data_IF_335549211326
#
_entry.id   IF_335549211326
#
_cell.length_a   1.000
_cell.length_b   1.000
_cell.length_c   1.000
_cell.angle_alpha   90.00
_cell.angle_beta   90.00
_cell.angle_gamma   90.00
#
_symmetry.space_group_name_H-M   'P 1'
#
loop_
_entity.id
_entity.type
_entity.pdbx_description
1 polymer ?
#
# COMPACT_ATOMS: atom_id res chain seq x y z
N UNK A 1 2.01 13.77 -0.77
CA UNK A 1 0.26 13.80 -1.54
C UNK A 1 -0.08 12.11 -0.90
N UNK A 2 -1.08 12.11 -0.67
CA UNK A 2 -1.61 10.29 -0.45
C UNK A 2 -1.82 10.10 -1.08
N UNK A 3 -1.39 8.40 -0.94
CA UNK A 3 -2.17 7.37 -2.00
C UNK A 3 -3.39 7.05 -2.63
N UNK A 4 -4.04 7.78 -1.37
CA UNK A 4 -5.64 8.08 -1.63
C UNK A 4 -6.23 9.30 -0.99
N UNK A 5 -6.77 10.69 -1.83
CA UNK A 5 -7.22 11.34 -1.47
C UNK A 5 -8.00 11.55 0.20
N UNK A 6 -8.76 10.32 0.21
CA UNK A 6 -9.32 10.32 1.72
C UNK A 6 -8.61 9.30 2.69
N UNK A 7 -7.97 9.13 2.38
CA UNK A 7 -6.83 8.53 3.34
C UNK A 7 -6.96 8.94 4.52
N UNK A 8 -7.53 8.15 5.83
CA UNK A 8 -7.68 8.70 7.47
C UNK A 8 -6.15 8.50 8.00
N UNK A 9 -5.35 7.89 7.09
CA UNK A 9 -3.57 8.14 8.03
C UNK A 9 -2.64 9.28 7.85
N UNK A 10 -3.57 10.02 7.15
CA UNK A 10 -2.87 11.52 6.25
C UNK A 10 -2.53 12.16 7.33
N UNK A 11 -3.18 12.39 8.55
CA UNK A 11 -3.00 13.45 9.63
C UNK A 11 -2.27 12.91 10.59
N UNK A 12 -2.23 11.57 10.82
CA UNK A 12 -1.35 10.49 11.34
C UNK A 12 0.31 10.90 10.93
N UNK A 13 0.31 10.49 9.73
CA UNK A 13 1.34 10.27 9.35
C UNK A 13 1.95 11.98 9.33
N UNK A 14 1.26 13.28 8.59
CA UNK A 14 1.62 14.29 9.02
C UNK A 14 2.57 14.69 10.28
N UNK A 15 1.64 14.47 11.42
CA UNK A 15 1.77 14.39 12.97
C UNK A 15 3.21 13.87 13.48
N UNK A 16 3.23 12.28 13.05
CA UNK A 16 4.51 11.91 13.16
C UNK A 16 6.11 12.52 12.32
N UNK A 17 5.99 13.26 11.02
CA UNK A 17 6.90 13.90 10.43
C UNK A 17 7.17 14.90 10.99
N UNK A 18 6.24 15.96 11.71
CA UNK A 18 6.17 17.26 12.46
C UNK A 18 7.28 16.52 13.56
N UNK A 19 6.76 15.93 14.68
CA UNK A 19 7.28 14.93 16.01
C UNK A 19 8.36 14.86 15.95
N UNK A 20 8.83 13.79 14.72
CA UNK A 20 10.02 13.57 14.48
C UNK A 20 11.14 14.61 14.59
N UNK A 21 10.86 15.68 13.24
CA UNK A 21 11.95 16.73 13.23
C UNK A 21 12.18 17.57 14.21
N UNK A 22 10.79 18.00 14.87
CA UNK A 22 10.63 18.75 15.85
C UNK A 22 11.71 18.39 17.28
N UNK A 23 12.14 16.91 17.70
CA UNK A 23 12.57 16.34 18.45
C UNK A 23 13.69 16.33 18.17
N UNK A 24 14.65 16.32 16.68
CA UNK A 24 15.29 16.43 15.99
C UNK A 24 16.12 18.34 16.10
N UNK A 25 15.39 18.90 16.41
CA UNK A 25 15.75 20.59 16.11
C UNK A 25 15.56 20.55 15.22
N UNK A 26 14.75 20.48 13.94
CA UNK A 26 14.92 20.66 12.90
C UNK A 26 13.84 21.55 12.56
N UNK A 27 13.94 23.07 12.10
CA UNK A 27 12.22 23.60 11.39
C UNK A 27 11.38 23.00 10.45
N UNK A 28 10.21 22.65 10.33
CA UNK A 28 9.41 22.03 9.18
C UNK A 28 8.36 22.33 9.18
N UNK A 29 7.57 22.30 8.07
CA UNK A 29 6.44 22.51 7.68
C UNK A 29 5.78 21.79 6.70
N UNK A 30 4.70 21.00 7.34
CA UNK A 30 4.66 19.65 6.31
C UNK A 30 3.14 20.19 5.22
N UNK A 31 2.83 20.10 4.04
CA UNK A 31 2.33 20.44 3.75
C UNK A 31 1.25 18.84 2.60
N UNK A 32 -0.05 18.46 2.48
CA UNK A 32 -0.18 18.16 1.70
C UNK A 32 -0.92 19.00 0.14
N UNK A 33 0.03 18.11 -0.65
CA UNK A 33 -0.33 18.21 -1.95
C UNK A 33 -1.03 17.18 -2.74
N UNK A 34 -1.93 17.34 -3.38
CA UNK A 34 -2.87 16.60 -4.38
C UNK A 34 -2.47 16.07 -5.65
N UNK A 35 -1.49 17.30 -5.96
CA UNK A 35 -1.32 17.36 -7.72
C UNK A 35 0.17 17.53 -7.92
N UNK A 36 0.50 16.14 -8.76
CA UNK A 36 0.27 15.34 -9.39
C UNK A 36 -0.48 14.46 -8.18
N UNK A 37 -1.20 13.58 -9.03
CA UNK A 37 -1.36 12.46 -7.95
C UNK A 37 -0.70 11.48 -7.87
N UNK A 38 -0.43 10.86 -6.70
CA UNK A 38 0.68 9.81 -6.24
C UNK A 38 0.54 8.33 -7.28
N UNK A 39 1.47 7.78 -7.59
CA UNK A 39 1.82 6.87 -8.32
C UNK A 39 2.49 5.55 -7.87
N UNK A 40 1.57 4.65 -8.08
CA UNK A 40 2.38 2.98 -7.42
C UNK A 40 3.88 2.82 -8.19
N UNK A 41 4.05 3.69 -9.71
CA UNK A 41 5.51 3.67 -9.85
C UNK A 41 6.47 4.45 -9.22
N UNK A 42 6.07 4.82 -8.13
CA UNK A 42 7.10 5.45 -7.51
C UNK A 42 7.79 4.75 -6.18
N UNK A 43 6.87 3.66 -5.73
CA UNK A 43 7.32 2.75 -4.87
C UNK A 43 8.62 1.99 -5.01
N UNK A 44 9.55 2.11 -4.34
CA UNK A 44 10.91 1.30 -4.61
C UNK A 44 11.09 -0.09 -4.56
N UNK A 45 11.75 -0.52 -5.37
CA UNK A 45 11.85 -2.31 -4.89
C UNK A 45 11.97 -2.58 -3.83
N UNK A 46 12.43 -2.29 -3.10
CA UNK A 46 12.43 -2.02 -1.57
C UNK A 46 10.82 -2.30 -0.78
N UNK A 47 10.28 -1.25 -1.11
CA UNK A 47 9.06 -0.98 -0.55
C UNK A 47 8.41 -2.12 -1.02
N UNK A 48 8.47 -2.82 -2.25
CA UNK A 48 7.55 -3.79 -2.58
C UNK A 48 7.85 -4.91 -2.30
N UNK A 49 9.66 -5.09 -2.05
CA UNK A 49 9.84 -6.76 -1.09
C UNK A 49 8.91 -6.30 -0.01
N UNK A 50 8.95 -5.07 1.44
CA UNK A 50 8.66 -5.12 2.51
C UNK A 50 7.08 -5.19 2.40
N UNK A 51 6.67 -5.02 1.44
CA UNK A 51 5.08 -5.68 1.22
C UNK A 51 4.71 -7.07 0.88
N UNK A 52 5.99 -7.76 0.20
CA UNK A 52 5.31 -9.49 -0.06
C UNK A 52 6.04 -9.56 1.25
N UNK A 53 6.92 -9.66 1.96
CA UNK A 53 6.84 -10.01 3.08
C UNK A 53 6.36 -10.04 4.24
N UNK A 54 5.21 -8.97 4.29
CA UNK A 54 4.34 -8.26 5.29
C UNK A 54 3.19 -8.99 4.94
N UNK A 55 3.07 -10.36 3.95
CA UNK A 55 2.02 -10.71 3.34
C UNK A 55 1.08 -9.98 2.73
N UNK A 56 1.40 -8.74 1.99
CA UNK A 56 0.50 -7.61 0.97
C UNK A 56 1.14 -8.22 -0.27
N UNK A 57 0.62 -8.38 -1.42
CA UNK A 57 0.66 -8.55 -2.42
C UNK A 57 1.15 -6.93 -3.36
N UNK A 58 2.11 -6.90 -3.59
CA UNK A 58 2.27 -5.42 -4.41
C UNK A 58 1.83 -4.93 -5.86
N UNK A 59 1.46 -3.89 -5.74
CA UNK A 59 1.11 -3.28 -6.98
C UNK A 59 1.87 -3.91 -8.40
N UNK A 60 0.87 -4.55 -9.14
CA UNK A 60 1.55 -5.03 -10.41
C UNK A 60 1.13 -3.70 -11.57
N UNK A 61 1.71 -4.30 -12.36
CA UNK A 61 1.79 -3.77 -13.91
C UNK A 61 0.35 -4.23 -14.62
N UNK A 62 0.51 -5.31 -14.44
CA UNK A 62 -0.45 -6.77 -14.97
C UNK A 62 -1.06 -7.53 -13.95
N UNK A 63 -2.68 -6.88 -13.29
CA UNK A 63 -3.10 -7.65 -12.43
C UNK A 63 -3.48 -9.14 -12.77
N UNK A 64 -3.21 -9.79 -14.21
CA UNK A 64 -3.70 -10.97 -14.16
C UNK A 64 -2.22 -11.89 -13.76
N UNK A 65 -1.07 -11.34 -13.09
CA UNK A 65 0.47 -11.57 -13.19
C UNK A 65 -0.24 -11.98 -11.08
N UNK A 66 -0.84 -11.68 -10.45
CA UNK A 66 -1.16 -11.40 -9.58
C UNK A 66 -0.98 -12.78 -8.74
N UNK A 67 -0.27 -13.05 -7.60
CA UNK A 67 0.38 -14.13 -6.82
C UNK A 67 -0.27 -14.09 -5.51
N UNK A 68 -0.48 -14.98 -4.98
CA UNK A 68 -0.29 -15.31 -3.68
C UNK A 68 1.01 -15.35 -2.32
N UNK A 69 0.60 -14.19 -2.02
CA UNK A 69 2.25 -13.94 -0.94
C UNK A 69 2.81 -14.91 -0.17
N UNK A 70 1.69 -15.59 0.08
CA UNK A 70 2.41 -16.75 0.91
C UNK A 70 2.58 -18.17 0.14
N UNK A 71 2.08 -18.63 -0.74
CA UNK A 71 2.62 -19.67 -1.87
C UNK A 71 2.72 -19.49 -3.01
N UNK A 72 2.89 -18.49 -3.72
CA UNK A 72 3.57 -18.15 -4.77
C UNK A 72 2.06 -18.60 -6.21
N UNK A 73 1.06 -19.09 -5.62
CA UNK A 73 0.15 -19.55 -6.66
C UNK A 73 -0.87 -18.50 -6.99
N UNK A 74 -0.46 -18.67 -8.14
CA UNK A 74 -2.03 -17.50 -9.13
C UNK A 74 -3.33 -17.56 -9.06
N UNK A 75 -4.04 -19.00 -8.45
CA UNK A 75 -5.43 -19.28 -8.44
C UNK A 75 -5.67 -18.82 -6.91
N UNK A 76 -5.69 -17.26 -7.29
CA UNK A 76 -6.47 -16.45 -6.48
C UNK A 76 -7.95 -15.95 -6.94
N UNK A 77 -8.70 -15.67 -6.12
CA UNK A 77 -10.17 -14.79 -6.03
C UNK A 77 -10.24 -13.52 -5.78
N UNK A 78 -10.71 -12.18 -5.79
CA UNK A 78 -11.13 -11.11 -5.74
C UNK A 78 -12.21 -11.73 -4.67
N UNK A 79 -11.87 -11.15 -3.11
CA UNK A 79 -13.42 -11.34 -2.20
C UNK A 79 -13.99 -10.13 -2.27
N UNK A 80 -13.44 -8.81 -2.64
CA UNK A 80 -13.46 -7.18 -1.84
C UNK A 80 -12.61 -6.37 -3.15
N UNK A 81 -12.92 -5.55 -3.79
CA UNK A 81 -12.67 -4.30 -4.10
C UNK A 81 -11.96 -2.97 -3.09
N UNK A 82 -12.15 -3.71 -1.73
CA UNK A 82 -11.74 -2.89 -0.43
C UNK A 82 -11.51 -4.18 0.90
N UNK A 83 -9.85 -4.07 0.98
CA UNK A 83 -9.09 -4.68 1.97
C UNK A 83 -9.21 -3.93 3.25
N UNK A 84 -8.05 -3.92 3.71
CA UNK A 84 -7.69 -3.73 5.41
C UNK A 84 -7.59 -2.09 4.93
N UNK A 85 -8.08 -1.04 3.96
CA UNK A 85 -7.58 0.32 3.99
C UNK A 85 -8.20 0.44 2.46
N UNK A 86 -8.58 1.60 2.21
CA UNK A 86 -8.97 1.96 0.70
C UNK A 86 -7.90 1.48 -0.37
N UNK A 87 -6.68 1.82 -0.46
CA UNK A 87 -5.94 1.52 -1.28
C UNK A 87 -5.77 -0.08 -1.33
N UNK A 88 -6.19 -0.81 -0.69
CA UNK A 88 -6.12 -2.70 -0.60
C UNK A 88 -7.17 -3.08 -1.29
N UNK A 89 -7.02 -4.04 -1.72
CA UNK A 89 -8.46 -5.05 -2.18
C UNK A 89 -8.02 -6.12 -1.40
N UNK A 90 -9.24 -7.15 -1.33
CA UNK A 90 -8.72 -8.67 -0.53
C UNK A 90 -9.05 -9.04 -1.47
N UNK A 91 -8.29 -10.64 -1.43
CA UNK A 91 -7.86 -11.20 -2.44
C UNK A 91 -7.70 -12.77 -1.53
N UNK A 92 -8.46 -13.87 -1.90
CA UNK A 92 -8.09 -14.93 -1.04
C UNK A 92 -7.26 -16.61 -2.28
N UNK A 93 -6.33 -16.78 -1.60
CA UNK A 93 -5.72 -17.94 -2.69
C UNK A 93 -6.37 -19.17 -2.71
N UNK A 94 -6.85 -20.02 -3.54
CA UNK A 94 -7.56 -21.24 -3.38
C UNK A 94 -7.05 -22.08 -3.47
N UNK A 95 -5.27 -22.01 -3.54
CA UNK A 95 -4.39 -23.48 -2.86
C UNK A 95 -4.01 -24.00 -1.61
N UNK A 96 -3.97 -22.83 -0.91
CA UNK A 96 -3.46 -22.29 0.31
C UNK A 96 -4.69 -21.54 1.32
N UNK A 97 -5.84 -21.88 0.74
CA UNK A 97 -7.02 -20.90 1.34
C UNK A 97 -6.65 -19.42 1.98
N UNK A 98 -5.67 -19.02 2.29
CA UNK A 98 -5.02 -17.47 2.91
C UNK A 98 -5.71 -16.74 2.66
N UNK A 99 -6.41 -15.79 3.15
CA UNK A 99 -6.68 -14.42 2.47
C UNK A 99 -5.66 -13.57 2.30
N UNK A 100 -5.89 -12.68 1.57
CA UNK A 100 -4.73 -11.55 1.23
C UNK A 100 -5.17 -10.16 1.01
N UNK A 101 -4.66 -9.12 1.36
CA UNK A 101 -4.88 -7.92 0.60
C UNK A 101 -3.86 -7.47 -0.31
N UNK A 102 -4.23 -6.72 -1.63
CA UNK A 102 -3.18 -6.94 -3.03
C UNK A 102 -3.68 -5.04 -2.49
N UNK A 103 -2.14 -4.89 -2.61
CA UNK A 103 -1.96 -2.77 -2.55
C UNK A 103 -2.12 -2.82 -4.46
N UNK A 104 -3.43 -1.89 -4.30
CA UNK A 104 -4.24 -1.71 -6.05
C UNK A 104 -2.94 -0.87 -6.70
N UNK A 105 -2.74 -0.93 -8.00
CA UNK A 105 -2.08 -0.29 -8.59
C UNK A 105 -2.75 1.15 -8.42
N UNK A 106 -2.28 2.44 -8.61
CA UNK A 106 -2.71 4.11 -8.99
C UNK A 106 -1.65 4.73 -9.92
#
# INVERSE_FOLDING_TARGET
TPTYSGCPATDFIASEVHHTLKRAGVPNRVETVLAPAWCSSWMTPKGRTALKDAGIAPPLDDITTLACPQCDSRNVALLNQFGSTACKALYRCNNCLEPFDYFKTI
#
